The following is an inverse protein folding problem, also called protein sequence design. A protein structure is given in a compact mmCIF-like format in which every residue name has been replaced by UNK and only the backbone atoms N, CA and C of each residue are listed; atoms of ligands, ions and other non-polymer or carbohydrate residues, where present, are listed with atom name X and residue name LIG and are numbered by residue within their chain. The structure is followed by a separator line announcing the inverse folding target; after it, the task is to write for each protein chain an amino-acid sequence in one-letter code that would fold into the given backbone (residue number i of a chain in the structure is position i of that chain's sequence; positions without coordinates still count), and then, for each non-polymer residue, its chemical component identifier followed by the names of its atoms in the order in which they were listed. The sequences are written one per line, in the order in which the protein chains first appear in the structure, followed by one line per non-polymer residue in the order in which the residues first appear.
data_IF_713677231797
#
_entry.id   IF_713677231797
#
_cell.length_a   1.000
_cell.length_b   1.000
_cell.length_c   1.000
_cell.angle_alpha   90.00
_cell.angle_beta   90.00
_cell.angle_gamma   90.00
#
_symmetry.space_group_name_H-M   'P 1'
#
loop_
_entity.id
_entity.type
_entity.pdbx_description
1 polymer ?
#
# COMPACT_ATOMS: atom_id res chain seq x y z
N UNK A 1 -56.78 -49.38 -26.39
CA UNK A 1 -56.08 -50.28 -25.68
C UNK A 1 -54.66 -48.53 -25.37
N UNK A 2 -54.71 -48.92 -24.18
CA UNK A 2 -54.47 -47.97 -23.16
C UNK A 2 -52.87 -47.46 -23.75
N UNK A 3 -52.52 -45.78 -23.29
CA UNK A 3 -51.43 -44.76 -23.44
C UNK A 3 -50.97 -44.81 -21.97
N UNK A 4 -49.59 -45.52 -22.20
CA UNK A 4 -48.98 -45.58 -20.69
C UNK A 4 -47.79 -44.97 -20.69
N UNK A 5 -48.06 -43.37 -20.69
CA UNK A 5 -47.19 -42.04 -19.47
C UNK A 5 -46.70 -42.68 -17.87
N UNK A 6 -45.44 -42.98 -17.74
CA UNK A 6 -45.16 -42.85 -16.55
C UNK A 6 -44.52 -41.41 -15.97
N UNK A 7 -45.01 -41.00 -15.15
CA UNK A 7 -45.36 -39.72 -14.47
C UNK A 7 -44.07 -40.69 -13.54
N UNK A 8 -42.81 -39.52 -13.12
CA UNK A 8 -41.94 -39.35 -12.22
C UNK A 8 -42.35 -38.48 -11.17
N UNK A 9 -42.67 -39.27 -10.36
CA UNK A 9 -43.11 -38.19 -8.91
C UNK A 9 -41.45 -38.40 -8.28
N UNK A 10 -41.32 -36.58 -8.02
CA UNK A 10 -40.15 -36.09 -7.43
C UNK A 10 -40.31 -35.82 -5.60
N UNK A 11 -39.44 -36.68 -5.20
CA UNK A 11 -39.60 -36.70 -3.84
C UNK A 11 -39.58 -35.59 -3.23
N UNK A 12 -40.18 -34.47 -2.88
CA UNK A 12 -40.70 -33.11 -1.75
C UNK A 12 -39.61 -32.86 -0.74
N UNK A 13 -39.13 -34.23 -0.33
CA UNK A 13 -38.49 -34.01 1.46
C UNK A 13 -37.11 -33.70 1.11
N UNK A 14 -36.53 -34.70 0.31
CA UNK A 14 -34.89 -33.72 -0.19
C UNK A 14 -34.86 -32.24 -0.77
N UNK A 15 -35.67 -31.59 -0.60
CA UNK A 15 -35.55 -30.31 -1.63
C UNK A 15 -35.67 -29.13 -0.15
N UNK A 16 -36.13 -29.29 1.09
CA UNK A 16 -36.50 -28.33 1.95
C UNK A 16 -35.03 -28.54 2.84
N UNK A 17 -34.86 -29.64 3.23
CA UNK A 17 -33.22 -30.39 3.63
C UNK A 17 -32.04 -29.45 3.24
N UNK A 18 -32.13 -29.58 1.58
CA UNK A 18 -31.07 -28.29 0.82
C UNK A 18 -31.46 -27.26 1.13
N UNK A 19 -32.51 -26.43 1.31
CA UNK A 19 -32.57 -24.99 1.66
C UNK A 19 -32.41 -24.91 3.09
N UNK A 20 -32.65 -25.39 3.82
CA UNK A 20 -32.33 -25.41 5.10
C UNK A 20 -30.67 -25.37 5.37
N UNK A 21 -30.24 -26.14 4.95
CA UNK A 21 -28.83 -26.37 4.72
C UNK A 21 -28.16 -24.71 3.94
N UNK A 22 -28.01 -24.48 2.95
CA UNK A 22 -27.99 -23.12 2.70
C UNK A 22 -28.17 -21.96 2.92
N UNK A 23 -29.74 -21.95 3.62
CA UNK A 23 -30.03 -20.46 4.36
C UNK A 23 -28.84 -20.35 6.17
N UNK A 24 -28.83 -21.69 6.26
CA UNK A 24 -27.17 -22.17 7.81
C UNK A 24 -26.06 -21.50 7.39
N UNK A 25 -25.73 -21.72 5.77
CA UNK A 25 -24.32 -21.15 5.54
C UNK A 25 -24.32 -20.04 5.55
N UNK A 26 -25.77 -19.33 4.96
CA UNK A 26 -25.70 -17.61 4.90
C UNK A 26 -25.59 -16.66 5.61
N UNK A 27 -26.32 -17.54 7.07
CA UNK A 27 -26.73 -17.04 8.28
C UNK A 27 -24.73 -17.26 8.82
N UNK A 28 -24.31 -18.30 8.82
CA UNK A 28 -22.79 -18.14 9.38
C UNK A 28 -21.62 -16.94 8.45
N UNK A 29 -22.24 -16.97 7.22
CA UNK A 29 -21.14 -16.22 6.42
C UNK A 29 -21.89 -14.51 7.30
N UNK A 30 -22.90 -14.41 7.44
CA UNK A 30 -23.28 -13.16 7.72
C UNK A 30 -22.26 -12.72 9.16
N UNK A 31 -22.81 -13.62 10.07
CA UNK A 31 -22.32 -13.50 11.58
C UNK A 31 -20.91 -13.62 11.36
N UNK A 32 -19.71 -14.34 10.45
CA UNK A 32 -18.65 -14.07 10.39
C UNK A 32 -18.30 -12.43 9.99
N UNK A 33 -19.06 -11.96 8.94
CA UNK A 33 -18.98 -10.81 8.37
C UNK A 33 -19.14 -9.46 9.34
N UNK A 34 -19.92 -9.86 10.44
CA UNK A 34 -20.15 -9.12 11.53
C UNK A 34 -19.08 -9.07 12.85
N UNK A 35 -18.51 -10.54 12.98
CA UNK A 35 -17.36 -10.33 13.75
C UNK A 35 -16.30 -10.19 13.34
N UNK A 36 -15.63 -9.80 12.09
CA UNK A 36 -15.25 -9.18 11.64
C UNK A 36 -14.71 -7.75 11.61
N UNK A 37 -16.01 -7.18 11.95
CA UNK A 37 -15.66 -5.79 11.53
C UNK A 37 -15.84 -5.25 13.14
N UNK A 38 -14.97 -6.00 14.22
CA UNK A 38 -14.16 -5.48 15.79
C UNK A 38 -13.41 -5.75 15.79
N UNK A 39 -12.51 -5.37 14.85
CA UNK A 39 -10.63 -5.26 15.21
C UNK A 39 -10.60 -3.56 15.42
N UNK A 40 -10.06 -3.46 16.40
CA UNK A 40 -9.39 -1.68 16.54
C UNK A 40 -8.97 -1.24 15.66
N UNK A 41 -9.36 -0.08 15.19
CA UNK A 41 -8.46 0.23 14.28
C UNK A 41 -7.32 0.93 14.77
N UNK A 42 -6.16 0.58 14.56
CA UNK A 42 -4.72 1.22 14.92
C UNK A 42 -4.83 2.65 13.62
N UNK A 43 -5.82 3.63 13.67
CA UNK A 43 -5.67 4.67 13.26
C UNK A 43 -4.11 5.39 13.29
N UNK A 44 -3.24 4.90 12.29
CA UNK A 44 -1.94 5.44 12.25
C UNK A 44 -2.28 6.78 11.12
N UNK A 45 -1.70 7.72 11.67
CA UNK A 45 -1.77 8.95 10.68
C UNK A 45 -1.01 8.79 9.49
N UNK A 46 -1.46 8.52 8.79
CA UNK A 46 -0.81 8.61 7.45
C UNK A 46 -0.29 9.64 7.07
N UNK A 47 -0.86 10.41 7.24
CA UNK A 47 -0.18 12.39 7.01
C UNK A 47 1.13 12.47 7.49
N UNK A 48 1.32 12.08 8.54
CA UNK A 48 2.47 12.13 9.27
C UNK A 48 3.59 11.26 8.75
N UNK A 49 3.02 10.26 8.34
CA UNK A 49 4.24 9.42 8.06
C UNK A 49 4.59 9.91 6.88
N UNK A 50 3.86 10.27 5.76
CA UNK A 50 4.15 10.90 4.04
C UNK A 50 4.93 12.50 4.03
N UNK A 51 4.55 13.05 5.10
CA UNK A 51 5.22 14.38 5.61
C UNK A 51 6.39 13.75 5.81
N UNK A 52 7.05 13.18 6.97
CA UNK A 52 7.96 12.57 7.06
C UNK A 52 9.03 12.19 5.93
N UNK A 53 8.32 11.37 5.11
CA UNK A 53 9.14 11.15 4.27
C UNK A 53 9.45 12.26 2.81
N UNK A 54 8.09 13.13 2.34
CA UNK A 54 8.09 14.55 1.99
C UNK A 54 9.23 15.19 2.39
N UNK A 55 10.09 15.22 3.97
CA UNK A 55 10.80 16.18 4.50
C UNK A 55 12.26 15.72 3.75
N UNK A 56 12.19 14.93 2.87
CA UNK A 56 13.79 14.83 2.44
C UNK A 56 13.61 15.01 1.42
N UNK A 57 12.53 15.55 0.03
CA UNK A 57 12.40 15.99 -1.14
C UNK A 57 12.16 17.63 -1.15
N UNK A 58 12.75 18.26 -2.04
CA UNK A 58 13.00 19.92 -2.31
C UNK A 58 12.21 21.07 -2.17
N UNK A 59 12.09 21.57 -1.38
CA UNK A 59 10.47 22.31 -1.23
C UNK A 59 9.83 23.22 -1.97
N UNK A 60 10.28 22.70 -3.54
CA UNK A 60 8.99 23.61 -4.33
C UNK A 60 7.73 23.01 -4.84
N UNK A 61 7.82 22.15 -4.66
CA UNK A 61 6.10 21.08 -4.64
C UNK A 61 5.14 21.13 -3.86
N UNK A 62 5.50 22.29 -2.77
CA UNK A 62 4.47 22.08 -1.89
C UNK A 62 3.10 22.90 -1.94
N UNK A 63 2.26 22.25 -3.00
CA UNK A 63 0.73 22.56 -3.38
C UNK A 63 0.04 21.32 -3.44
N UNK A 64 -1.15 21.57 -2.46
CA UNK A 64 -2.78 20.69 -3.05
C UNK A 64 -2.42 19.83 -2.18
N UNK A 65 -3.53 18.63 -1.90
CA UNK A 65 -4.67 19.12 -0.91
C UNK A 65 -4.82 18.18 0.10
N UNK A 66 -4.83 18.46 1.37
CA UNK A 66 -5.83 17.42 2.72
C UNK A 66 -6.72 17.68 2.33
N UNK A 67 -7.10 16.70 1.83
CA UNK A 67 -8.76 15.93 1.62
C UNK A 67 -9.73 14.79 3.04
N UNK A 68 -10.35 15.08 3.56
CA UNK A 68 -10.90 14.49 4.61
C UNK A 68 -11.45 13.01 3.89
N UNK A 69 -11.45 11.87 4.36
CA UNK A 69 -12.28 11.00 5.34
C UNK A 69 -13.50 10.04 3.90
N UNK A 70 -12.88 10.34 2.25
CA UNK A 70 -13.62 9.67 1.19
C UNK A 70 -12.72 8.58 0.56
N UNK A 71 -12.62 7.79 0.86
CA UNK A 71 -11.66 6.89 -0.25
C UNK A 71 -11.42 7.32 -1.45
N UNK A 72 -10.60 6.67 -2.94
CA UNK A 72 -10.23 7.08 -3.85
C UNK A 72 -11.52 6.64 -4.70
N UNK A 73 -11.86 7.39 -6.08
CA UNK A 73 -13.01 6.73 -6.60
C UNK A 73 -12.52 6.99 -8.35
N UNK A 74 -12.30 5.87 -8.66
CA UNK A 74 -11.61 5.26 -10.12
C UNK A 74 -11.84 4.80 -10.72
N UNK A 75 -12.69 5.93 -11.55
CA UNK A 75 -13.81 5.59 -12.94
C UNK A 75 -13.04 5.44 -14.12
N UNK A 76 -11.95 6.20 -14.53
CA UNK A 76 -11.11 6.22 -15.96
C UNK A 76 -9.94 5.40 -15.68
N UNK A 77 -9.18 4.74 -16.89
CA UNK A 77 -7.73 4.61 -16.96
C UNK A 77 -6.96 5.95 -17.17
N UNK A 78 -7.32 6.96 -16.69
CA UNK A 78 -6.70 8.39 -16.84
C UNK A 78 -6.82 8.92 -15.21
N UNK A 79 -7.53 8.41 -14.80
CA UNK A 79 -7.60 8.72 -13.18
C UNK A 79 -6.39 8.10 -12.50
N UNK A 80 -4.98 9.29 -11.63
CA UNK A 80 -4.07 8.53 -10.97
C UNK A 80 -4.43 7.48 -10.16
N UNK A 81 -3.70 6.49 -10.07
CA UNK A 81 -3.85 5.07 -9.02
C UNK A 81 -4.60 4.62 -9.70
N UNK A 82 -5.53 4.56 -10.68
CA UNK A 82 -6.17 3.81 -11.63
C UNK A 82 -5.18 2.34 -11.92
N UNK A 83 -5.33 1.10 -11.99
CA UNK A 83 -4.44 0.14 -12.72
C UNK A 83 -3.48 0.42 -13.94
N UNK A 84 -4.68 0.79 -14.74
CA UNK A 84 -4.54 1.02 -16.00
C UNK A 84 -3.49 2.41 -16.57
N UNK A 85 -3.50 3.51 -15.69
CA UNK A 85 -3.27 4.57 -15.52
C UNK A 85 -1.53 4.42 -15.82
N UNK A 86 -1.49 5.16 -17.38
CA UNK A 86 0.31 4.94 -17.37
C UNK A 86 0.74 6.86 -17.10
N UNK A 87 1.54 6.81 -16.32
CA UNK A 87 2.39 8.04 -16.11
C UNK A 87 2.83 8.91 -17.51
N UNK A 88 2.22 10.09 -17.43
CA UNK A 88 2.88 11.16 -18.82
C UNK A 88 4.39 11.21 -18.91
N UNK A 89 5.26 11.14 -17.94
CA UNK A 89 6.82 11.30 -17.77
C UNK A 89 7.90 9.52 -18.26
N UNK A 90 6.46 8.63 -18.14
CA UNK A 90 6.62 7.17 -18.71
C UNK A 90 7.80 6.96 -17.81
N UNK A 91 7.63 6.92 -16.44
CA UNK A 91 8.22 6.48 -15.43
C UNK A 91 8.32 5.10 -15.29
N UNK A 92 7.93 4.43 -16.16
CA UNK A 92 7.83 3.06 -15.70
C UNK A 92 8.98 2.35 -16.97
N UNK A 93 9.31 3.03 -18.04
CA UNK A 93 10.18 2.55 -18.92
C UNK A 93 11.24 1.82 -18.61
N UNK A 94 11.91 2.78 -17.19
CA UNK A 94 13.37 2.03 -16.84
C UNK A 94 13.07 0.96 -15.80
N UNK A 95 11.48 0.65 -15.44
CA UNK A 95 11.58 -0.20 -14.14
C UNK A 95 11.00 -1.38 -15.17
N UNK A 96 11.54 -2.71 -14.27
CA UNK A 96 11.21 -4.20 -15.59
C UNK A 96 10.62 -5.05 -14.54
N UNK A 97 10.01 -6.18 -15.22
CA UNK A 97 9.66 -7.06 -14.66
C UNK A 97 10.21 -7.99 -13.16
N UNK A 98 11.25 -8.02 -13.26
CA UNK A 98 12.98 -8.16 -12.76
C UNK A 98 12.64 -7.13 -11.58
N UNK A 99 12.46 -6.36 -11.74
CA UNK A 99 12.88 -5.29 -10.29
C UNK A 99 11.57 -5.17 -9.42
N UNK A 100 10.66 -6.14 -9.60
CA UNK A 100 9.59 -6.39 -8.28
C UNK A 100 10.13 -7.92 -7.45
N UNK A 101 10.41 -7.28 -6.18
CA UNK A 101 10.78 -8.05 -5.28
C UNK A 101 9.97 -9.00 -5.06
N UNK A 102 10.73 -10.20 -4.41
CA UNK A 102 9.86 -11.52 -4.06
C UNK A 102 9.33 -12.03 -4.81
N UNK A 103 9.08 -11.94 -6.36
CA UNK A 103 8.48 -12.52 -7.32
C UNK A 103 9.60 -13.06 -8.58
N UNK A 104 9.86 -14.10 -8.93
CA UNK A 104 10.89 -14.29 -9.71
C UNK A 104 10.88 -14.75 -11.12
N UNK A 105 11.00 -13.90 -12.31
CA UNK A 105 10.75 -14.13 -13.36
C UNK A 105 11.48 -14.81 -14.10
N UNK A 106 11.24 -15.39 -15.61
CA UNK A 106 12.50 -15.98 -16.27
C UNK A 106 13.32 -15.12 -16.79
N UNK A 107 14.26 -15.01 -17.39
CA UNK A 107 15.07 -14.59 -18.20
C UNK A 107 14.71 -13.10 -18.60
N UNK A 108 14.21 -13.60 -20.22
CA UNK A 108 13.99 -12.58 -20.93
C UNK A 108 12.19 -11.94 -20.59
N UNK A 109 11.38 -12.33 -20.04
CA UNK A 109 10.33 -12.06 -19.26
C UNK A 109 11.09 -11.20 -17.81
N UNK A 110 11.87 -11.22 -17.21
CA UNK A 110 12.34 -10.63 -16.10
C UNK A 110 13.25 -9.09 -17.11
N UNK A 111 13.75 -9.07 -18.31
CA UNK A 111 13.82 -7.82 -19.18
C UNK A 111 12.37 -7.04 -19.19
N UNK A 112 11.52 -7.17 -19.74
CA UNK A 112 10.41 -6.97 -19.77
C UNK A 112 10.13 -5.52 -19.11
N UNK A 113 9.76 -4.56 -19.94
CA UNK A 113 9.70 -3.00 -19.39
C UNK A 113 8.21 -3.21 -18.49
N UNK A 114 7.93 -2.06 -17.89
CA UNK A 114 6.55 -2.28 -16.84
C UNK A 114 6.27 -1.21 -17.88
N UNK A 115 4.60 -1.14 -18.37
CA UNK A 115 3.77 -0.34 -19.25
C UNK A 115 3.02 -0.10 -17.98
N UNK A 116 2.49 -0.64 -17.67
CA UNK A 116 0.95 -0.15 -16.25
C UNK A 116 1.24 -1.26 -15.82
N UNK A 117 0.58 -0.47 -14.01
CA UNK A 117 0.45 -1.66 -12.93
C UNK A 117 -0.52 -2.84 -13.25
N UNK A 118 -1.20 -2.93 -14.19
CA UNK A 118 -2.12 -3.83 -14.41
C UNK A 118 -1.72 -4.50 -15.00
N UNK A 119 -0.88 -4.33 -16.48
CA UNK A 119 -0.50 -5.47 -17.19
C UNK A 119 1.21 -6.20 -16.43
N UNK A 120 1.45 -5.46 -15.68
CA UNK A 120 2.63 -6.02 -14.42
C UNK A 120 1.83 -7.11 -13.42
N UNK A 121 0.43 -6.48 -13.34
CA UNK A 121 0.02 -7.50 -12.07
C UNK A 121 -0.95 -8.43 -12.61
N UNK A 122 -1.25 -8.43 -13.50
CA UNK A 122 -1.32 -9.71 -14.84
C UNK A 122 -0.43 -10.71 -14.20
N UNK A 123 0.72 -10.35 -15.01
CA UNK A 123 1.99 -11.24 -14.87
C UNK A 123 2.50 -11.87 -13.45
N UNK A 124 2.50 -10.96 -12.71
CA UNK A 124 3.15 -11.03 -11.28
C UNK A 124 2.39 -12.44 -10.39
N UNK A 125 1.03 -11.92 -10.80
CA UNK A 125 0.03 -12.74 -10.23
C UNK A 125 0.05 -14.43 -10.73
N UNK A 126 0.51 -14.47 -11.60
CA UNK A 126 0.98 -16.25 -12.50
C UNK A 126 2.43 -17.01 -11.62
N UNK A 127 3.09 -15.27 -11.74
CA UNK A 127 4.89 -16.23 -11.11
C UNK A 127 5.24 -16.12 -9.56
N UNK A 128 4.15 -15.49 -8.86
CA UNK A 128 3.54 -15.30 -7.45
C UNK A 128 3.54 -16.57 -7.23
N UNK A 129 2.73 -16.89 -7.60
CA UNK A 129 2.23 -18.63 -7.27
C UNK A 129 3.13 -19.70 -6.72
N UNK A 130 3.58 -20.14 -5.58
CA UNK A 130 4.22 -21.46 -4.90
C UNK A 130 4.08 -22.43 -5.57
N UNK A 131 2.43 -22.81 -5.77
CA UNK A 131 1.73 -24.35 -6.18
C UNK A 131 1.81 -24.74 -7.81
N UNK A 132 2.60 -23.71 -8.42
CA UNK A 132 2.68 -23.99 -10.04
C UNK A 132 4.33 -24.31 -10.54
N UNK A 133 4.42 -25.16 -11.27
CA UNK A 133 5.76 -24.95 -11.78
C UNK A 133 6.28 -24.17 -13.13
N UNK A 134 7.16 -23.90 -13.20
CA UNK A 134 7.91 -22.90 -14.30
C UNK A 134 7.42 -23.27 -15.36
N UNK A 135 6.94 -24.66 -15.96
CA UNK A 135 6.00 -24.79 -17.19
C UNK A 135 4.91 -24.28 -17.29
N UNK A 136 3.90 -24.91 -16.07
CA UNK A 136 2.60 -24.30 -16.19
C UNK A 136 2.68 -22.91 -16.08
N UNK A 137 3.25 -21.71 -15.36
CA UNK A 137 3.45 -20.70 -15.45
C UNK A 137 2.99 -19.85 -16.62
N UNK A 138 4.19 -20.63 -17.19
CA UNK A 138 4.69 -20.46 -18.42
C UNK A 138 3.49 -20.39 -19.21
N UNK A 139 2.95 -21.69 -19.25
CA UNK A 139 1.92 -21.91 -19.99
C UNK A 139 0.17 -20.64 -19.89
N UNK A 140 0.01 -20.37 -18.62
CA UNK A 140 -0.93 -19.69 -18.50
C UNK A 140 -0.28 -18.27 -18.76
N UNK A 141 0.99 -18.04 -18.64
CA UNK A 141 1.42 -16.61 -19.27
C UNK A 141 1.07 -16.67 -20.67
N UNK A 142 1.10 -17.66 -21.87
CA UNK A 142 0.99 -17.28 -23.06
C UNK A 142 -0.86 -17.71 -23.33
N UNK A 143 -1.40 -18.46 -22.70
CA UNK A 143 -2.68 -17.66 -22.87
C UNK A 143 -3.47 -17.16 -22.30
N UNK A 144 -2.41 -16.24 -22.06
CA UNK A 144 -2.95 -14.54 -21.52
C UNK A 144 -4.15 -14.82 -20.27
N UNK A 145 -4.05 -16.01 -19.63
CA UNK A 145 -5.29 -16.47 -17.91
C UNK A 145 -4.80 -15.23 -17.18
N UNK A 146 -5.77 -14.52 -17.12
CA UNK A 146 -5.92 -13.67 -15.58
C UNK A 146 -6.24 -14.14 -14.24
N UNK A 147 -5.26 -14.06 -13.68
CA UNK A 147 -5.58 -15.06 -12.01
C UNK A 147 -4.96 -13.68 -11.45
N UNK A 148 -5.88 -12.91 -10.86
CA UNK A 148 -5.11 -11.77 -9.67
C UNK A 148 -5.17 -12.38 -8.11
N UNK A 149 -3.99 -11.39 -7.83
CA UNK A 149 -3.41 -12.00 -6.62
C UNK A 149 -3.16 -10.56 -5.60
N UNK A 150 -3.62 -10.29 -4.51
CA UNK A 150 -2.96 -9.03 -3.75
C UNK A 150 -1.66 -9.19 -3.57
N UNK A 151 -0.84 -10.07 -3.21
CA UNK A 151 0.16 -10.13 -2.58
C UNK A 151 1.49 -9.77 -3.85
N UNK A 152 0.94 -9.86 -4.88
CA UNK A 152 1.14 -9.38 -6.15
C UNK A 152 1.33 -8.21 -6.76
N UNK A 153 -0.52 -7.65 -6.51
CA UNK A 153 -0.23 -6.13 -6.59
C UNK A 153 0.11 -5.28 -5.48
N UNK A 154 0.47 -5.48 -4.01
CA UNK A 154 1.07 -4.72 -3.41
C UNK A 154 2.75 -4.94 -3.72
N UNK A 155 2.91 -5.95 -4.25
CA UNK A 155 4.68 -5.81 -5.04
C UNK A 155 4.81 -5.10 -6.20
N UNK A 156 3.72 -5.13 -7.06
CA UNK A 156 3.82 -4.04 -7.92
C UNK A 156 3.56 -2.62 -7.65
N UNK A 157 2.85 -2.09 -6.50
CA UNK A 157 2.27 -0.81 -6.04
C UNK A 157 3.68 -0.58 -5.29
N UNK A 158 4.48 -1.39 -4.76
CA UNK A 158 6.12 -0.74 -4.00
C UNK A 158 6.86 -0.27 -5.30
N UNK A 159 6.69 -1.05 -6.29
CA UNK A 159 7.62 -0.86 -7.62
C UNK A 159 6.99 0.34 -8.06
N UNK A 160 5.79 1.02 -8.69
CA UNK A 160 5.09 1.59 -8.76
C UNK A 160 5.63 3.04 -7.91
N UNK A 161 5.39 2.78 -6.27
CA UNK A 161 5.78 3.95 -5.09
C UNK A 161 7.60 4.31 -5.24
N UNK A 162 8.57 3.47 -5.64
CA UNK A 162 9.47 3.58 -5.87
C UNK A 162 10.21 4.42 -7.06
N UNK A 163 9.25 3.90 -8.01
CA UNK A 163 9.36 4.95 -9.47
C UNK A 163 9.15 6.07 -10.20
N UNK A 164 7.89 6.15 -9.63
CA UNK A 164 6.58 7.32 -10.17
C UNK A 164 5.69 8.15 -9.18
N UNK A 165 6.12 9.59 -9.14
CA UNK A 165 5.52 10.34 -8.21
C UNK A 165 4.63 10.47 -8.04
N UNK A 166 3.68 10.43 -9.02
CA UNK A 166 1.91 10.39 -9.05
C UNK A 166 1.56 8.84 -8.26
N UNK A 167 2.52 7.81 -8.78
CA UNK A 167 1.91 6.75 -7.68
C UNK A 167 1.98 6.58 -6.35
N UNK A 168 3.53 7.28 -6.16
CA UNK A 168 4.30 8.06 -4.71
C UNK A 168 2.68 8.63 -3.81
N UNK A 169 2.18 9.64 -4.63
CA UNK A 169 2.00 10.86 -4.39
C UNK A 169 0.04 10.23 -3.83
N UNK A 170 -0.26 9.01 -5.10
CA UNK A 170 -1.51 8.35 -4.92
C UNK A 170 -1.72 7.25 -3.85
N UNK A 171 -0.43 7.02 -3.35
CA UNK A 171 0.03 5.70 -2.21
C UNK A 171 -0.40 6.26 -1.05
N UNK A 172 0.31 7.40 -0.97
CA UNK A 172 0.89 8.60 0.52
C UNK A 172 -0.62 9.16 0.80
N UNK A 173 -1.22 9.41 0.00
CA UNK A 173 -2.37 10.30 -0.36
C UNK A 173 -3.70 9.61 0.50
N UNK A 174 -4.04 8.51 -0.35
CA UNK A 174 -5.18 7.58 -0.15
C UNK A 174 -5.40 6.78 0.78
N UNK A 175 -6.74 7.31 1.48
CA UNK A 175 -6.83 6.13 2.50
C UNK A 175 -7.63 4.80 1.90
N UNK A 176 -8.02 5.04 0.92
CA UNK A 176 -8.62 3.16 0.52
C UNK A 176 -9.21 3.60 -0.70
N UNK A 177 -9.41 2.65 -1.43
CA UNK A 177 -10.30 2.56 -3.04
C UNK A 177 -11.71 2.72 -2.57
N UNK A 178 -12.73 3.34 -2.91
CA UNK A 178 -14.28 3.33 -2.39
C UNK A 178 -15.05 2.97 -3.62
N UNK A 179 -14.42 3.02 -4.86
CA UNK A 179 -15.42 2.89 -6.23
C UNK A 179 -13.71 2.55 -7.32
N UNK A 180 -14.30 1.64 -8.13
CA UNK A 180 -12.99 1.54 -8.87
C UNK A 180 -14.06 0.62 -9.86
N UNK A 181 -13.79 1.21 -11.44
CA UNK A 181 -14.70 0.76 -12.92
C UNK A 181 -13.72 -0.58 -12.95
N UNK A 182 -14.72 -1.67 -13.39
CA UNK A 182 -14.22 -2.53 -13.51
C UNK A 182 -12.92 -2.47 -14.91
N UNK A 183 -12.32 -3.20 -14.76
CA UNK A 183 -11.05 -3.44 -15.69
C UNK A 183 -10.79 -4.21 -16.29
N UNK A 184 -10.93 -4.31 -18.21
CA UNK A 184 -11.22 -6.00 -18.61
C UNK A 184 -12.29 -6.64 -18.01
N UNK A 185 -13.33 -6.05 -17.63
CA UNK A 185 -14.48 -7.28 -16.59
C UNK A 185 -14.42 -7.47 -15.40
N UNK A 186 -13.04 -7.39 -14.86
CA UNK A 186 -12.55 -7.28 -13.59
C UNK A 186 -12.39 -6.62 -12.21
N UNK A 187 -13.77 -6.82 -11.56
CA UNK A 187 -13.87 -5.86 -10.43
C UNK A 187 -12.55 -6.09 -9.51
N UNK A 188 -11.51 -4.64 -9.43
CA UNK A 188 -10.14 -4.62 -8.98
C UNK A 188 -10.66 -4.04 -7.44
N UNK A 189 -11.56 -3.29 -7.21
CA UNK A 189 -11.37 -2.92 -6.18
C UNK A 189 -11.47 -3.18 -4.71
N UNK A 190 -11.70 -4.91 -4.39
CA UNK A 190 -11.02 -4.97 -3.32
C UNK A 190 -9.91 -5.61 -2.98
N UNK A 191 -9.00 -6.06 -4.23
CA UNK A 191 -7.85 -6.24 -4.35
C UNK A 191 -6.92 -5.15 -4.23
N UNK A 192 -7.30 -3.78 -4.69
CA UNK A 192 -6.84 -2.21 -4.70
C UNK A 192 -6.69 -1.80 -3.28
N UNK A 193 -8.15 -1.71 -2.57
CA UNK A 193 -7.81 -1.81 -0.83
C UNK A 193 -7.09 -2.35 -0.43
N UNK A 194 -7.05 -3.78 -0.39
CA UNK A 194 -6.40 -4.70 0.34
C UNK A 194 -5.02 -4.35 -0.06
N UNK A 195 -4.24 -4.32 -1.16
CA UNK A 195 -2.81 -4.36 -1.31
C UNK A 195 -2.55 -2.87 -1.34
N UNK A 196 -3.08 -2.17 -1.68
CA UNK A 196 -2.60 -0.20 -0.79
C UNK A 196 -2.48 -0.24 0.83
N UNK A 197 -3.20 -1.49 1.40
CA UNK A 197 -3.03 -1.39 2.98
C UNK A 197 -1.75 -1.87 3.33
N UNK A 198 -1.97 -3.20 2.21
CA UNK A 198 -0.18 -3.93 2.80
C UNK A 198 0.81 -3.29 2.02
N UNK A 199 0.90 -2.86 1.18
CA UNK A 199 2.51 -1.45 0.74
C UNK A 199 2.51 -0.92 1.74
N UNK A 200 1.22 0.31 1.44
CA UNK A 200 1.49 1.06 3.00
C UNK A 200 2.08 0.51 4.31
N UNK A 201 1.63 0.11 4.87
CA UNK A 201 2.50 -1.43 6.20
C UNK A 201 3.70 -1.45 5.76
N UNK A 202 4.12 -1.84 4.22
CA UNK A 202 5.67 -2.46 4.13
C UNK A 202 6.55 -1.33 4.53
N UNK A 203 5.47 0.08 3.26
CA UNK A 203 6.62 1.41 3.46
C UNK A 203 6.89 1.59 4.75
N UNK A 204 5.70 1.81 5.68
CA UNK A 204 5.76 2.61 7.13
C UNK A 204 6.95 1.51 7.63
N UNK A 205 6.85 0.44 7.22
CA UNK A 205 8.14 -0.84 7.98
C UNK A 205 9.16 -0.46 7.99
N UNK A 206 9.57 -0.22 6.48
CA UNK A 206 11.18 -0.09 5.84
C UNK A 206 11.50 1.53 6.22
N UNK A 207 10.57 2.29 6.29
CA UNK A 207 10.89 3.51 6.78
C UNK A 207 11.41 3.67 8.99
N UNK A 208 10.81 2.71 9.37
CA UNK A 208 11.24 2.35 11.23
C UNK A 208 12.80 1.69 11.06
N UNK A 209 12.93 0.73 10.23
CA UNK A 209 14.08 0.29 9.65
C UNK A 209 15.38 1.28 9.53
N UNK A 210 14.90 1.97 8.42
CA UNK A 210 16.06 3.04 8.09
C UNK A 210 16.30 3.91 8.68
N UNK A 211 15.32 4.60 9.76
CA UNK A 211 15.88 5.41 10.73
C UNK A 211 17.11 5.68 11.31
N UNK A 212 18.12 6.13 10.68
CA UNK A 212 19.51 6.17 11.77
C UNK A 212 19.40 6.37 13.39
N UNK A 213 19.06 5.75 14.29
CA UNK A 213 19.66 6.15 15.30
C UNK A 213 20.24 7.35 15.19
N UNK A 214 19.68 8.43 15.33
CA UNK A 214 20.64 9.92 15.00
C UNK A 214 21.35 9.97 16.76
N UNK A 215 22.57 9.80 16.66
CA UNK A 215 23.30 10.08 17.83
C UNK A 215 24.34 11.32 17.68
N UNK A 216 23.69 11.98 18.90
CA UNK A 216 24.22 13.46 18.43
C UNK A 216 22.63 14.36 18.97
N UNK A 217 23.10 15.36 19.52
CA UNK A 217 22.54 16.37 19.20
C UNK A 217 20.97 16.86 18.07
N UNK A 218 19.69 16.43 18.89
CA UNK A 218 18.96 16.26 17.53
C UNK A 218 18.04 17.69 17.69
N UNK A 219 17.78 18.44 16.50
CA UNK A 219 17.22 19.80 16.84
C UNK A 219 15.76 19.60 16.25
N UNK A 220 14.62 20.51 16.69
CA UNK A 220 13.49 20.35 16.09
C UNK A 220 13.20 22.12 15.85
N UNK A 221 12.45 21.97 15.10
CA UNK A 221 11.45 23.46 14.60
C UNK A 221 10.67 23.72 15.89
N UNK A 222 10.62 24.59 16.46
CA UNK A 222 9.78 24.38 17.94
C UNK A 222 9.22 26.49 17.99
N UNK A 223 8.17 26.04 18.29
CA UNK A 223 7.09 27.55 18.37
C UNK A 223 8.10 28.44 19.69
N UNK A 224 7.78 29.72 19.50
CA UNK A 224 8.78 30.40 20.80
C UNK A 224 8.21 29.81 22.27
N UNK A 225 6.83 29.40 22.52
CA UNK A 225 6.65 28.48 23.83
C UNK A 225 7.97 27.52 24.29
N UNK A 226 8.65 27.30 23.29
CA UNK A 226 9.42 25.69 23.44
C UNK A 226 10.82 26.47 24.50
N UNK A 227 10.91 28.08 24.06
CA UNK A 227 11.41 28.71 25.20
C UNK A 227 11.62 28.11 26.98
N UNK A 228 10.48 27.47 27.51
CA UNK A 228 10.38 27.16 28.75
C UNK A 228 11.22 25.82 28.50
N UNK A 229 11.54 24.81 27.75
CA UNK A 229 11.99 23.96 27.48
C UNK A 229 13.83 23.97 27.94
N UNK A 230 13.96 25.19 27.99
CA UNK A 230 15.49 25.94 28.35
C UNK A 230 15.37 25.85 30.19
N UNK A 231 14.42 26.12 30.40
CA UNK A 231 14.23 26.28 31.89
C UNK A 231 13.76 25.00 32.78
N UNK A 232 12.84 24.83 32.23
CA UNK A 232 12.17 23.40 32.87
C UNK A 232 13.22 21.80 32.45
N UNK A 233 12.98 21.97 31.28
CA UNK A 233 13.92 20.54 30.49
C UNK A 233 15.00 19.81 31.81
N UNK A 234 15.84 20.73 32.27
CA UNK A 234 16.68 19.94 33.40
C UNK A 234 16.01 19.10 34.42
N UNK A 235 14.88 19.48 34.47
CA UNK A 235 14.07 18.89 35.44
C UNK A 235 13.46 17.39 35.42
N UNK A 236 13.50 17.45 34.03
CA UNK A 236 13.40 15.94 33.32
C UNK A 236 14.15 15.63 32.08
N UNK A 237 15.79 15.72 32.69
CA UNK A 237 16.28 15.09 32.05
C UNK A 237 17.17 15.74 30.82
N UNK A 238 15.92 16.52 30.07
CA UNK A 238 16.10 17.14 29.35
C UNK A 238 17.11 18.56 28.92
N UNK A 239 18.44 18.51 28.22
CA UNK A 239 19.46 20.10 28.24
C UNK A 239 18.38 20.53 26.67
N UNK A 240 17.56 21.23 26.41
CA UNK A 240 17.06 21.80 25.65
C UNK A 240 17.94 23.65 25.77
N UNK A 241 18.58 23.83 24.37
CA UNK A 241 18.87 25.29 24.16
C UNK A 241 17.67 25.20 22.64
N UNK A 242 17.37 26.59 22.94
CA UNK A 242 16.27 27.22 22.29
C UNK A 242 17.45 28.19 21.08
N UNK A 243 17.80 28.02 19.58
CA UNK A 243 18.34 29.17 19.16
C UNK A 243 17.88 29.68 18.10
N UNK A 244 17.53 30.85 18.00
CA UNK A 244 16.93 32.20 17.16
C UNK A 244 17.81 31.83 15.62
N UNK A 245 18.94 31.82 15.92
CA UNK A 245 19.98 32.18 14.59
C UNK A 245 20.92 31.15 14.56
N UNK A 246 21.53 31.02 13.23
CA UNK A 246 22.30 30.17 12.49
C UNK A 246 23.33 30.46 13.54
N UNK A 247 23.87 31.70 14.02
CA UNK A 247 25.06 31.79 14.53
C UNK A 247 25.37 31.26 16.26
N UNK A 248 24.42 31.17 16.73
CA UNK A 248 23.95 31.02 18.45
C UNK A 248 24.00 29.26 17.68
N UNK A 249 22.99 28.74 16.59
CA UNK A 249 23.37 27.33 16.70
C UNK A 249 25.18 26.52 16.18
N UNK A 250 25.70 27.44 15.45
CA UNK A 250 27.26 27.09 15.47
C UNK A 250 27.70 27.15 16.64
N UNK A 251 27.96 28.48 17.92
CA UNK A 251 28.66 28.29 18.88
C UNK A 251 28.28 27.24 19.89
N UNK A 252 27.20 26.85 19.70
CA UNK A 252 26.61 25.41 20.84
C UNK A 252 27.23 24.24 20.36
N UNK A 253 27.36 24.21 18.88
CA UNK A 253 27.66 22.92 18.63
C UNK A 253 29.08 22.90 18.87
N UNK A 254 30.13 24.06 17.97
CA UNK A 254 31.34 23.58 18.42
C UNK A 254 31.67 23.66 20.20
N UNK A 255 30.55 23.65 20.95
CA UNK A 255 30.92 23.63 22.62
C UNK A 255 31.00 22.25 22.91
N UNK A 256 29.70 21.77 22.17
CA UNK A 256 29.29 20.45 22.74
C UNK A 256 30.14 19.75 22.16
N UNK A 257 31.38 19.62 20.70
CA UNK A 257 31.95 19.09 20.31
C UNK A 257 32.86 18.77 21.52
N UNK A 258 34.08 19.97 21.69
CA UNK A 258 34.87 20.31 22.64
C UNK A 258 34.55 19.64 24.17
N UNK A 259 33.41 19.02 24.58
CA UNK A 259 33.13 18.52 25.91
C UNK A 259 33.56 16.76 25.20
N UNK A 260 33.04 16.52 24.47
CA UNK A 260 33.03 15.21 24.45
C UNK A 260 34.71 14.77 23.81
N UNK A 261 35.74 15.44 23.72
CA UNK A 261 37.19 15.12 23.56
C UNK A 261 37.81 15.55 25.14
N UNK A 262 37.18 15.58 25.93
CA UNK A 262 37.54 15.86 27.22
C UNK A 262 36.92 14.70 28.15
N UNK A 263 36.71 14.05 28.21
CA UNK A 263 36.05 12.29 29.09
C UNK A 263 36.25 11.41 28.26
#
# INVERSE_FOLDING_TARGET
MTDGRMELEEDPILDDEIREAVENMREDLEKTRREHDSDDEDNIDWTSVCASLSATLDPDERSSTIHGGSGAVLRSPADRGHVQYQCLDDCFSSSKLGNIEGISFPGALAKKPIVDVWSAWKTASIFVRNDKDLPTKMKMYREHAVVLDVDALSKVLKVAYDTCMEWTDFICSTTGVTRHAPVDSYAVERFCDTALRKVKDVIAGSAKRSRPTKEGPVGFAAPDCARMLEVDGGKIGIRAKVVVTFQQLKEQVDTVAIVRNTS
#
